data_IF_420943456933
#
_entry.id   IF_420943456933
#
_cell.length_a   1.000
_cell.length_b   1.000
_cell.length_c   1.000
_cell.angle_alpha   90.00
_cell.angle_beta   90.00
_cell.angle_gamma   90.00
#
_symmetry.space_group_name_H-M   'P 1'
#
loop_
_entity.id
_entity.type
_entity.pdbx_description
1 polymer ?
#
# COMPACT_ATOMS: atom_id res chain seq x y z
N UNK A 1 -32.34 -62.27 32.28
CA UNK A 1 -30.86 -63.25 33.45
C UNK A 1 -29.95 -63.18 32.17
N UNK A 2 -28.91 -62.43 32.56
CA UNK A 2 -27.82 -62.62 32.11
C UNK A 2 -27.34 -63.15 30.77
N UNK A 3 -26.29 -63.06 30.16
CA UNK A 3 -24.97 -62.19 30.54
C UNK A 3 -23.76 -62.24 29.27
N UNK A 4 -23.05 -61.46 29.25
CA UNK A 4 -21.54 -61.37 29.10
C UNK A 4 -21.42 -61.81 27.82
N UNK A 5 -20.33 -60.65 27.03
CA UNK A 5 -19.71 -60.24 26.26
C UNK A 5 -18.32 -61.57 25.70
N UNK A 6 -18.09 -61.11 24.15
CA UNK A 6 -16.45 -60.85 24.37
C UNK A 6 -16.15 -59.73 23.74
N UNK A 7 -14.99 -58.89 24.42
CA UNK A 7 -13.45 -58.72 24.17
C UNK A 7 -12.95 -57.26 22.72
N UNK A 8 -11.87 -57.11 23.85
CA UNK A 8 -10.78 -55.80 23.51
C UNK A 8 -10.38 -56.13 21.88
N UNK A 9 -10.96 -55.22 20.88
CA UNK A 9 -9.69 -55.13 19.55
C UNK A 9 -9.75 -53.65 19.03
N UNK A 10 -9.71 -52.61 20.08
CA UNK A 10 -10.23 -51.20 19.81
C UNK A 10 -8.92 -49.75 19.86
N UNK A 11 -7.80 -50.31 20.45
CA UNK A 11 -6.46 -49.41 20.41
C UNK A 11 -5.42 -49.92 19.49
N UNK A 12 -5.27 -51.22 19.20
CA UNK A 12 -4.25 -51.34 18.63
C UNK A 12 -4.03 -50.62 17.04
N UNK A 13 -5.47 -50.44 16.76
CA UNK A 13 -5.43 -50.13 14.90
C UNK A 13 -5.31 -48.79 14.86
N UNK A 14 -5.19 -47.76 15.42
CA UNK A 14 -5.14 -46.31 15.15
C UNK A 14 -4.16 -45.50 15.58
N UNK A 15 -2.84 -46.16 16.23
CA UNK A 15 -1.46 -46.39 16.19
C UNK A 15 -0.76 -46.15 15.39
N UNK A 16 -0.61 -47.16 14.25
CA UNK A 16 -0.60 -47.32 12.95
C UNK A 16 -0.72 -46.67 11.68
N UNK A 17 -2.15 -45.71 12.37
CA UNK A 17 -2.76 -44.57 10.68
C UNK A 17 -1.74 -43.30 11.17
N UNK A 18 -0.78 -42.93 12.04
CA UNK A 18 -0.30 -41.62 12.54
C UNK A 18 1.48 -42.06 11.85
N UNK A 19 1.60 -43.11 12.04
CA UNK A 19 2.77 -43.54 11.42
C UNK A 19 3.55 -43.10 9.96
N UNK A 20 1.98 -43.30 8.94
CA UNK A 20 2.70 -43.48 7.89
C UNK A 20 2.64 -42.10 7.26
N UNK A 21 2.24 -41.24 7.87
CA UNK A 21 1.91 -39.80 6.88
C UNK A 21 3.21 -38.82 7.22
N UNK A 22 3.87 -39.14 9.06
CA UNK A 22 4.88 -38.10 8.93
C UNK A 22 6.58 -38.66 8.27
N UNK A 23 6.69 -39.75 7.52
CA UNK A 23 7.64 -40.39 6.62
C UNK A 23 7.42 -40.06 5.37
N UNK A 24 6.47 -39.41 4.34
CA UNK A 24 6.13 -38.77 3.51
C UNK A 24 6.90 -37.14 3.31
N UNK A 25 6.47 -36.51 4.54
CA UNK A 25 7.12 -35.13 4.70
C UNK A 25 8.23 -34.88 4.65
N UNK A 26 9.13 -36.04 5.48
CA UNK A 26 10.32 -36.16 5.49
C UNK A 26 11.14 -35.92 3.95
N UNK A 27 10.45 -36.82 3.50
CA UNK A 27 11.28 -37.26 2.37
C UNK A 27 11.56 -35.66 1.33
N UNK A 28 10.09 -35.25 1.04
CA UNK A 28 9.88 -34.22 0.00
C UNK A 28 10.50 -33.24 0.90
N UNK A 29 10.89 -32.68 2.25
CA UNK A 29 11.86 -31.72 2.90
C UNK A 29 13.15 -32.40 2.39
N UNK A 30 13.55 -33.78 2.54
CA UNK A 30 15.04 -33.96 2.23
C UNK A 30 15.41 -33.78 0.62
N UNK A 31 14.52 -33.81 -0.49
CA UNK A 31 14.95 -33.88 -1.77
C UNK A 31 14.87 -32.16 -2.20
N UNK A 32 14.09 -30.89 -1.69
CA UNK A 32 13.89 -29.64 -1.93
C UNK A 32 15.59 -29.40 -1.23
N UNK A 33 16.17 -29.47 0.07
CA UNK A 33 17.57 -29.64 0.29
C UNK A 33 18.53 -29.69 -0.40
N UNK A 34 18.38 -31.24 -1.44
CA UNK A 34 19.37 -31.62 -1.89
C UNK A 34 19.17 -30.70 -3.26
N UNK A 35 18.43 -30.38 -3.83
CA UNK A 35 18.51 -29.71 -4.81
C UNK A 35 18.52 -28.30 -5.02
N UNK A 36 18.41 -27.57 -3.71
CA UNK A 36 18.85 -26.14 -3.70
C UNK A 36 20.30 -25.99 -2.61
N UNK A 37 20.86 -27.19 -2.56
CA UNK A 37 22.09 -27.80 -1.65
C UNK A 37 23.16 -27.75 -2.66
N UNK A 38 22.75 -28.07 -4.14
CA UNK A 38 24.25 -28.30 -4.94
C UNK A 38 24.54 -27.51 -6.12
N UNK A 39 25.26 -26.16 -5.43
CA UNK A 39 26.24 -25.47 -5.99
C UNK A 39 27.30 -25.15 -5.28
N UNK A 40 28.15 -26.13 -5.21
CA UNK A 40 29.46 -26.14 -4.76
C UNK A 40 30.71 -26.55 -5.95
N UNK A 41 30.93 -24.95 -6.31
CA UNK A 41 32.19 -25.45 -6.79
C UNK A 41 32.83 -25.11 -8.05
N UNK A 42 33.73 -24.31 -8.74
CA UNK A 42 34.51 -24.01 -9.85
C UNK A 42 35.48 -23.04 -9.82
N UNK A 43 36.26 -22.65 -9.39
CA UNK A 43 36.70 -21.53 -8.86
C UNK A 43 37.36 -20.17 -10.65
N UNK A 44 37.73 -19.46 -10.10
CA UNK A 44 38.13 -18.00 -10.67
C UNK A 44 39.18 -18.24 -11.62
N UNK A 45 39.53 -16.59 -12.60
CA UNK A 45 39.36 -15.67 -12.33
C UNK A 45 38.82 -14.86 -13.06
N UNK A 46 38.06 -13.57 -13.16
CA UNK A 46 39.54 -12.35 -14.12
C UNK A 46 37.87 -11.38 -13.81
N UNK A 47 38.50 -10.20 -13.28
CA UNK A 47 38.12 -8.67 -13.18
C UNK A 47 37.07 -8.24 -14.12
N UNK A 48 35.94 -7.75 -14.43
CA UNK A 48 35.04 -6.85 -15.02
C UNK A 48 33.97 -5.85 -14.11
N UNK A 49 34.48 -4.79 -14.11
CA UNK A 49 33.63 -4.00 -13.90
C UNK A 49 32.08 -4.21 -13.03
N UNK A 50 32.08 -4.58 -11.69
CA UNK A 50 31.22 -4.28 -10.70
C UNK A 50 30.63 -2.53 -10.92
N UNK A 51 29.35 -2.48 -11.92
CA UNK A 51 28.43 -1.59 -12.13
C UNK A 51 28.20 -1.44 -10.78
N UNK A 52 28.64 -0.79 -9.64
CA UNK A 52 28.16 -0.30 -8.51
C UNK A 52 26.65 0.73 -8.93
N UNK A 53 25.50 0.57 -8.95
CA UNK A 53 24.86 1.61 -8.85
C UNK A 53 25.59 2.79 -8.14
N UNK A 54 26.32 3.75 -8.85
CA UNK A 54 26.66 5.09 -7.11
C UNK A 54 24.91 5.05 -6.74
N UNK A 55 25.56 5.58 -5.58
CA UNK A 55 24.21 5.81 -4.84
C UNK A 55 24.82 7.41 -5.10
N UNK A 56 24.22 7.56 -6.11
CA UNK A 56 23.60 9.60 -6.16
C UNK A 56 23.66 10.33 -5.16
N UNK A 57 24.98 11.20 -5.03
CA UNK A 57 25.00 11.86 -3.61
C UNK A 57 23.62 12.57 -3.27
N UNK A 58 23.18 11.86 -1.91
CA UNK A 58 21.98 12.33 -1.35
C UNK A 58 22.22 14.03 -0.72
N UNK A 59 22.32 14.68 -1.89
CA UNK A 59 22.12 16.12 -1.88
C UNK A 59 21.53 16.28 0.03
N UNK A 60 22.08 17.06 0.78
CA UNK A 60 21.67 17.31 2.66
C UNK A 60 20.54 17.82 2.11
N UNK A 61 19.21 16.78 2.48
CA UNK A 61 17.83 17.58 2.25
C UNK A 61 18.04 18.85 3.07
N UNK A 62 17.16 19.38 3.00
CA UNK A 62 17.39 20.74 4.01
C UNK A 62 16.39 20.53 5.42
N UNK A 63 16.67 20.46 6.55
CA UNK A 63 15.83 19.70 7.77
C UNK A 63 14.59 20.28 7.61
N UNK A 64 13.59 19.17 7.62
CA UNK A 64 12.31 18.98 7.36
C UNK A 64 11.94 19.77 8.83
N UNK A 65 10.77 20.81 8.81
CA UNK A 65 9.95 21.42 10.20
C UNK A 65 9.59 20.53 11.17
N UNK A 66 9.61 20.65 12.58
CA UNK A 66 8.87 19.94 13.34
C UNK A 66 7.58 18.81 13.13
N UNK A 67 7.77 17.59 13.27
CA UNK A 67 6.09 17.23 12.62
C UNK A 67 6.58 16.50 11.19
N UNK A 68 6.90 17.27 10.56
CA UNK A 68 7.19 16.93 9.35
C UNK A 68 8.41 15.41 8.84
N UNK A 69 7.97 14.35 8.39
CA UNK A 69 7.95 13.34 8.10
C UNK A 69 8.50 13.02 6.90
N UNK A 70 8.22 13.34 5.36
CA UNK A 70 8.54 13.44 4.59
C UNK A 70 8.59 14.65 3.46
N UNK A 71 9.60 15.06 2.40
CA UNK A 71 8.78 16.32 1.58
C UNK A 71 9.35 15.66 0.17
N UNK A 72 8.53 15.92 -0.72
CA UNK A 72 8.65 15.51 -2.44
C UNK A 72 8.01 14.58 -2.47
N UNK A 73 8.82 13.71 -3.45
CA UNK A 73 9.05 12.26 -4.06
C UNK A 73 8.65 11.44 -2.92
N UNK A 74 9.07 11.56 -2.03
CA UNK A 74 9.44 10.42 -0.53
C UNK A 74 7.56 10.82 0.59
N UNK A 75 7.19 11.96 0.06
CA UNK A 75 5.51 11.51 0.41
C UNK A 75 4.81 10.35 -0.61
N UNK A 76 5.19 10.39 -1.65
CA UNK A 76 3.73 9.46 -2.74
C UNK A 76 3.60 8.33 -2.05
N UNK A 77 2.35 8.48 -1.50
CA UNK A 77 1.98 7.46 -1.87
C UNK A 77 1.46 6.80 -0.10
N UNK A 78 2.17 7.89 0.94
CA UNK A 78 1.92 8.36 2.36
C UNK A 78 0.38 9.27 2.44
N UNK A 79 0.29 8.38 3.84
CA UNK A 79 -1.05 9.51 4.57
C UNK A 79 -0.44 10.98 4.76
N UNK A 80 -1.33 12.05 4.45
CA UNK A 80 -0.98 13.14 4.85
C UNK A 80 -0.86 14.00 6.21
N UNK A 81 -1.40 13.06 7.15
CA UNK A 81 -1.90 13.42 8.41
C UNK A 81 -0.55 12.62 9.18
N UNK A 82 -0.32 11.43 9.10
CA UNK A 82 0.53 10.70 9.43
C UNK A 82 2.17 11.41 9.43
N UNK A 83 2.18 12.03 7.84
CA UNK A 83 2.96 12.24 7.63
C UNK A 83 3.93 13.60 8.45
N UNK A 84 2.78 14.67 9.00
CA UNK A 84 2.58 16.36 9.60
C UNK A 84 2.67 16.61 8.31
N UNK A 85 1.82 16.33 7.52
CA UNK A 85 1.92 17.25 6.09
C UNK A 85 0.46 18.21 5.83
N UNK A 86 -0.56 17.50 6.92
CA UNK A 86 -2.01 17.94 7.20
C UNK A 86 -1.48 19.38 8.28
N UNK A 87 -2.60 19.56 8.50
CA UNK A 87 -2.97 21.07 9.59
C UNK A 87 -2.91 22.77 8.84
N UNK A 88 -2.61 23.79 10.06
CA UNK A 88 -2.63 24.38 9.30
C UNK A 88 -1.36 25.54 8.20
N UNK A 89 -0.87 25.00 7.91
CA UNK A 89 0.21 25.23 6.20
C UNK A 89 -0.41 24.60 4.77
N UNK A 90 -1.82 23.96 5.29
CA UNK A 90 -2.53 23.27 3.61
C UNK A 90 -3.66 24.08 2.94
N UNK A 91 -3.26 24.62 1.92
CA UNK A 91 -4.56 25.35 1.23
C UNK A 91 -5.40 24.17 0.66
N UNK A 92 -6.24 24.56 0.10
CA UNK A 92 -7.25 23.90 -1.02
C UNK A 92 -7.05 24.52 -1.92
N UNK A 93 -6.93 24.24 -3.13
CA UNK A 93 -6.50 24.90 -3.63
C UNK A 93 -7.20 24.55 -5.68
N UNK A 94 -8.67 23.63 -5.48
CA UNK A 94 -9.33 23.61 -6.13
C UNK A 94 -10.25 22.77 -5.12
N UNK A 95 -11.50 22.91 -5.99
CA UNK A 95 -12.59 22.13 -5.21
C UNK A 95 -14.09 22.14 -6.32
N UNK A 96 -15.09 21.12 -5.73
CA UNK A 96 -16.56 20.88 -6.42
C UNK A 96 -17.59 20.19 -5.30
N UNK A 97 -18.07 20.23 -6.29
CA UNK A 97 -19.67 19.65 -5.11
C UNK A 97 -21.07 19.32 -6.68
N UNK A 98 -20.96 17.88 -5.47
CA UNK A 98 -21.39 16.93 -6.79
C UNK A 98 -23.02 16.02 -5.37
N UNK A 99 -23.74 16.65 -5.77
CA UNK A 99 -25.13 16.34 -4.62
C UNK A 99 -25.01 16.84 -3.40
N UNK A 100 -24.26 16.18 -1.93
CA UNK A 100 -24.22 16.35 -1.11
C UNK A 100 -22.72 16.15 -1.05
N UNK A 101 -21.96 15.98 -1.67
CA UNK A 101 -20.66 15.92 -1.63
C UNK A 101 -19.54 17.00 -1.89
N UNK A 102 -18.96 17.02 -1.19
CA UNK A 102 -17.99 18.42 -1.27
C UNK A 102 -16.35 17.36 -1.58
N UNK A 103 -15.59 17.96 -2.36
CA UNK A 103 -14.61 17.32 -2.74
C UNK A 103 -13.51 18.43 -3.38
N UNK A 104 -12.12 18.92 -2.28
CA UNK A 104 -11.36 19.21 -2.34
C UNK A 104 -10.20 18.70 -2.87
N UNK A 105 -9.36 19.69 -3.52
CA UNK A 105 -7.80 19.47 -3.62
C UNK A 105 -6.94 19.90 -2.52
N UNK A 106 -6.16 19.08 -1.74
CA UNK A 106 -5.38 20.04 -0.63
C UNK A 106 -3.84 20.06 -1.37
N UNK A 107 -3.27 20.86 -0.65
CA UNK A 107 -1.45 21.19 -1.32
C UNK A 107 -0.65 21.37 -0.27
N UNK A 108 0.05 20.94 0.29
CA UNK A 108 1.05 21.21 1.59
C UNK A 108 2.37 21.66 0.73
N UNK A 109 2.77 23.07 0.76
CA UNK A 109 4.29 23.60 -0.03
C UNK A 109 5.32 22.73 0.90
N UNK A 110 5.11 22.29 1.81
CA UNK A 110 6.55 22.09 3.00
C UNK A 110 6.54 20.95 2.26
N UNK A 111 5.28 20.02 1.85
CA UNK A 111 5.32 18.72 1.61
C UNK A 111 5.71 18.17 0.04
N UNK A 112 5.79 19.49 -0.57
CA UNK A 112 5.50 19.29 -1.80
C UNK A 112 4.96 18.13 -2.58
N UNK A 113 3.47 18.29 -1.95
CA UNK A 113 1.91 17.14 -1.91
C UNK A 113 0.76 17.56 -2.21
N UNK A 114 0.03 17.19 -3.03
CA UNK A 114 -1.41 16.94 -2.64
C UNK A 114 -2.02 15.90 -3.10
N UNK A 115 -3.36 16.01 -2.28
CA UNK A 115 -4.05 15.01 -1.92
C UNK A 115 -5.76 15.61 -2.03
N UNK A 116 -6.56 14.74 -2.32
CA UNK A 116 -7.99 14.84 -2.54
C UNK A 116 -8.83 14.48 -1.08
N UNK A 117 -9.46 15.47 -0.61
CA UNK A 117 -10.38 15.34 0.84
C UNK A 117 -12.19 15.41 0.03
N UNK A 118 -12.71 14.12 0.18
CA UNK A 118 -14.38 14.33 0.27
C UNK A 118 -14.78 14.67 1.26
N UNK A 119 -16.03 15.02 1.53
CA UNK A 119 -16.82 15.56 2.50
C UNK A 119 -18.26 15.62 2.26
N UNK A 120 -19.05 14.77 2.91
CA UNK A 120 -20.57 14.04 3.00
C UNK A 120 -20.78 12.99 2.01
N UNK A 121 -19.81 12.24 1.55
CA UNK A 121 -19.32 10.91 1.34
C UNK A 121 -20.36 9.77 1.63
N UNK A 122 -21.30 9.19 0.62
CA UNK A 122 -21.66 7.98 0.94
C UNK A 122 -20.94 6.55 1.12
N UNK A 123 -20.88 5.23 1.91
CA UNK A 123 -20.40 4.23 1.44
C UNK A 123 -20.43 3.79 -0.19
N UNK A 124 -18.84 3.47 -0.70
CA UNK A 124 -18.97 3.16 -2.39
C UNK A 124 -18.34 4.45 -2.81
N UNK A 125 -18.43 5.50 -2.46
CA UNK A 125 -18.16 7.09 -3.46
C UNK A 125 -16.23 6.42 -3.34
N UNK A 126 -15.71 6.93 -4.60
CA UNK A 126 -14.43 6.83 -4.80
C UNK A 126 -13.69 8.47 -5.29
N UNK A 127 -12.71 8.75 -4.70
CA UNK A 127 -12.08 10.04 -5.57
C UNK A 127 -10.82 9.56 -5.82
N UNK A 128 -10.50 10.18 -6.88
CA UNK A 128 -8.92 10.22 -7.45
C UNK A 128 -8.11 11.00 -7.28
N UNK A 129 -7.39 11.22 -7.16
CA UNK A 129 -6.26 12.94 -7.59
C UNK A 129 -5.64 12.82 -9.33
N UNK A 130 -5.59 13.76 -9.43
CA UNK A 130 -4.93 13.76 -10.77
C UNK A 130 -3.76 15.16 -11.14
N UNK A 131 -2.42 14.45 -11.48
CA UNK A 131 -1.58 15.62 -12.18
C UNK A 131 -1.18 16.04 -13.47
N UNK A 132 -1.92 16.84 -14.04
CA UNK A 132 -1.18 17.37 -15.15
C UNK A 132 -2.71 16.03 -16.27
N UNK A 133 -3.41 16.05 -15.90
CA UNK A 133 -4.72 14.59 -16.40
C UNK A 133 -4.12 13.24 -16.33
N UNK A 134 -2.69 13.15 -15.96
CA UNK A 134 -2.16 11.80 -15.75
C UNK A 134 -3.06 11.32 -14.21
N UNK A 135 -3.15 9.78 -13.88
CA UNK A 135 -4.07 9.49 -12.73
C UNK A 135 -2.75 8.71 -11.76
N UNK A 136 -2.28 9.85 -11.07
CA UNK A 136 -1.62 9.24 -9.92
C UNK A 136 -3.35 8.63 -9.01
N UNK A 137 -2.50 7.21 -8.17
CA UNK A 137 -3.62 6.28 -7.81
C UNK A 137 -3.94 7.32 -6.16
N UNK A 138 -5.46 6.47 -5.78
CA UNK A 138 -5.87 6.15 -4.61
C UNK A 138 -7.21 6.06 -4.55
N UNK A 139 -7.96 5.45 -3.69
CA UNK A 139 -9.42 4.91 -3.84
C UNK A 139 -9.67 5.02 -2.33
N UNK A 140 -11.21 5.64 -1.93
CA UNK A 140 -10.93 5.93 -0.33
C UNK A 140 -11.66 4.73 0.41
N UNK A 141 -11.22 4.43 1.47
CA UNK A 141 -11.71 3.40 2.05
C UNK A 141 -13.55 3.85 2.14
N UNK A 142 -14.22 2.72 2.05
CA UNK A 142 -15.73 2.94 1.84
C UNK A 142 -16.25 3.15 3.42
N UNK A 143 -16.90 4.00 4.32
CA UNK A 143 -17.98 3.97 5.25
C UNK A 143 -17.70 5.22 6.39
N UNK A 144 -17.19 5.97 5.86
CA UNK A 144 -17.00 7.53 6.48
C UNK A 144 -17.45 8.68 5.27
N UNK A 145 -18.18 9.56 6.15
CA UNK A 145 -18.64 10.67 5.78
C UNK A 145 -17.63 11.78 4.99
N UNK A 146 -16.28 11.37 5.70
CA UNK A 146 -15.16 12.21 5.23
C UNK A 146 -14.33 11.00 4.67
N UNK A 147 -13.25 11.38 3.90
CA UNK A 147 -12.62 10.34 3.31
C UNK A 147 -11.71 10.59 2.65
N UNK A 148 -10.07 10.30 2.77
CA UNK A 148 -8.89 11.51 1.82
C UNK A 148 -7.93 10.26 1.12
N UNK A 149 -7.30 11.01 -0.25
CA UNK A 149 -6.33 10.02 -0.62
C UNK A 149 -4.92 10.05 -0.07
N UNK A 150 -4.67 9.45 -0.39
CA UNK A 150 -2.70 9.47 -0.26
C UNK A 150 -2.58 10.54 -1.13
N UNK A 151 -0.81 11.11 -0.16
CA UNK A 151 -0.99 12.09 -1.18
C UNK A 151 0.11 11.56 -2.43
N UNK A 152 -0.15 12.94 -3.32
CA UNK A 152 0.79 13.00 -4.80
C UNK A 152 2.04 14.02 -4.99
N UNK A 153 3.28 13.49 -4.89
CA UNK A 153 4.17 14.59 -5.00
C UNK A 153 3.88 15.18 -6.09
N UNK A 154 3.99 16.80 -5.92
CA UNK A 154 3.93 17.69 -6.91
C UNK A 154 4.76 18.97 -6.78
N UNK A 155 5.18 19.24 -7.28
CA UNK A 155 6.43 20.20 -7.43
C UNK A 155 5.44 21.64 -6.93
N UNK A 156 4.28 22.26 -7.66
CA UNK A 156 3.01 23.34 -7.98
C UNK A 156 2.01 22.31 -7.65
N UNK A 157 1.25 23.13 -6.96
CA UNK A 157 -0.13 23.18 -7.27
C UNK A 157 -0.87 23.24 -8.54
N UNK A 158 0.02 23.94 -9.37
CA UNK A 158 -1.26 23.87 -10.87
C UNK A 158 -1.11 22.95 -12.05
N UNK A 159 -2.27 22.32 -12.13
CA UNK A 159 -2.79 21.32 -12.90
C UNK A 159 -3.23 19.92 -12.17
N UNK A 160 -3.04 20.25 -10.81
CA UNK A 160 -3.98 19.66 -10.09
C UNK A 160 -5.11 19.73 -9.85
N UNK A 161 -6.44 18.50 -10.10
CA UNK A 161 -7.72 18.47 -9.77
C UNK A 161 -7.82 16.85 -9.19
N UNK A 162 -8.69 17.00 -8.37
CA UNK A 162 -10.11 15.54 -7.82
C UNK A 162 -10.89 15.27 -8.75
N UNK A 163 -11.22 14.14 -9.29
CA UNK A 163 -12.26 13.70 -9.36
C UNK A 163 -13.00 12.82 -8.59
N UNK A 164 -13.93 12.87 -8.46
CA UNK A 164 -15.10 11.76 -7.41
C UNK A 164 -16.09 11.13 -8.32
N UNK A 165 -16.55 9.47 -7.96
CA UNK A 165 -17.47 9.42 -8.74
C UNK A 165 -17.87 8.69 -7.57
N UNK A 166 -19.09 8.62 -7.53
CA UNK A 166 -20.33 8.79 -6.44
C UNK A 166 -21.02 7.48 -6.74
N UNK A 167 -21.40 6.48 -5.75
CA UNK A 167 -21.63 4.67 -5.65
C UNK A 167 -22.99 5.02 -6.21
N UNK A 168 -23.62 5.86 -6.49
CA UNK A 168 -25.10 6.41 -8.23
C UNK A 168 -24.06 6.23 -8.96
N UNK A 169 -23.39 6.37 -9.76
CA UNK A 169 -22.32 6.54 -10.63
C UNK A 169 -22.40 8.35 -11.37
N UNK A 170 -22.58 8.77 -10.71
CA UNK A 170 -22.43 10.22 -11.04
C UNK A 170 -20.89 10.86 -11.08
N UNK A 171 -20.11 11.31 -11.88
CA UNK A 171 -18.94 11.84 -11.62
C UNK A 171 -18.99 13.13 -11.59
N UNK A 172 -17.64 14.13 -11.02
CA UNK A 172 -17.54 15.00 -11.07
C UNK A 172 -16.35 15.07 -10.83
N UNK A 173 -15.70 16.69 -11.25
CA UNK A 173 -13.85 16.75 -11.06
C UNK A 173 -13.72 18.00 -10.58
N UNK A 174 -12.99 18.44 -9.61
CA UNK A 174 -12.53 19.77 -9.84
C UNK A 174 -11.56 20.63 -11.08
N UNK A 175 -12.40 22.03 -11.46
CA UNK A 175 -11.09 22.56 -11.84
C UNK A 175 -9.45 22.47 -11.78
N UNK A 176 -8.57 22.17 -12.92
CA UNK A 176 -7.26 22.33 -12.12
C UNK A 176 -6.75 23.57 -11.55
N UNK A 177 -6.32 23.74 -10.14
CA UNK A 177 -5.29 24.43 -9.37
C UNK A 177 -4.60 25.59 -10.74
N UNK A 178 -4.89 26.61 -10.21
CA UNK A 178 -4.33 28.03 -11.04
C UNK A 178 -3.01 28.02 -10.60
#
# INVERSE_FOLDING_TARGET
>A
RDAATPEDTGRARRTTLFAAGAAVVLVVIGAVLLFTGRDTGGDRPDAAAHNSPSAGASTPQAPLPSGVRCAGASCAGKDAEAMGCSGGRVATVSNAVVGAVRLEVRYSRICGAAWGRITGAAPGDQVRVLVGGTRPGAVTRAGETIAYTPMVAVEKASGVRACATLAAGRTACTNPAK
#
